data_IF_059547738006
#
_entry.id   IF_059547738006
#
_cell.length_a   1.000
_cell.length_b   1.000
_cell.length_c   1.000
_cell.angle_alpha   90.00
_cell.angle_beta   90.00
_cell.angle_gamma   90.00
#
_symmetry.space_group_name_H-M   'P 1'
#
loop_
_entity.id
_entity.type
_entity.pdbx_description
1 polymer ?
#
# COMPACT_ATOMS: atom_id res chain seq x y z
N UNK A 1 17.46 15.87 13.82
CA UNK A 1 17.51 15.41 12.15
C UNK A 1 18.27 14.36 12.48
N UNK A 2 17.79 13.06 12.35
CA UNK A 2 18.34 11.79 12.43
C UNK A 2 17.94 10.71 11.83
N UNK A 3 17.56 10.59 10.53
CA UNK A 3 17.06 9.96 10.04
C UNK A 3 17.57 8.95 8.32
N UNK A 4 18.13 10.39 7.69
CA UNK A 4 18.82 9.90 6.20
C UNK A 4 19.90 9.35 5.73
N UNK A 5 20.83 8.78 7.06
CA UNK A 5 21.80 7.91 7.06
C UNK A 5 21.14 6.31 6.27
N UNK A 6 19.94 5.65 6.72
CA UNK A 6 19.58 4.59 6.49
C UNK A 6 19.64 3.98 5.39
N UNK A 7 19.35 5.17 3.82
CA UNK A 7 19.45 4.98 2.79
C UNK A 7 20.44 4.48 2.06
N UNK A 8 21.15 4.86 2.85
CA UNK A 8 22.79 4.50 2.05
C UNK A 8 23.55 3.21 1.47
N UNK A 9 22.64 2.24 2.00
CA UNK A 9 23.19 0.72 2.08
C UNK A 9 23.12 0.64 0.64
N UNK A 10 24.30 0.17 -0.41
CA UNK A 10 24.37 0.11 -1.61
C UNK A 10 23.46 -0.95 -2.22
N UNK A 11 23.23 -2.33 -1.08
CA UNK A 11 22.16 -3.33 -1.44
C UNK A 11 20.63 -2.90 -1.21
N UNK A 12 20.49 -2.12 0.11
CA UNK A 12 19.26 -1.45 0.08
C UNK A 12 19.02 -0.59 -0.96
N UNK A 13 19.43 -0.24 -1.49
CA UNK A 13 19.48 1.03 -2.90
C UNK A 13 18.82 0.23 -3.78
N UNK A 14 19.07 -1.13 -4.29
CA UNK A 14 18.91 -1.72 -5.61
C UNK A 14 17.58 -2.47 -4.84
N UNK A 15 17.33 -2.77 -4.14
CA UNK A 15 15.63 -3.00 -3.75
C UNK A 15 14.89 -1.55 -3.56
N UNK A 16 15.23 -0.49 -3.11
CA UNK A 16 14.78 0.77 -2.79
C UNK A 16 14.55 1.33 -4.87
N UNK A 17 15.20 0.98 -4.99
CA UNK A 17 15.16 1.21 -6.96
C UNK A 17 13.71 0.63 -7.22
N UNK A 18 14.08 -1.20 -7.50
CA UNK A 18 13.08 -1.79 -7.88
C UNK A 18 11.63 -1.71 -7.02
N UNK A 19 11.55 -1.21 -6.21
CA UNK A 19 10.47 -0.85 -5.30
C UNK A 19 10.11 0.62 -5.85
N UNK A 20 10.57 0.95 -6.31
CA UNK A 20 10.25 2.54 -6.79
C UNK A 20 9.80 2.57 -8.36
N UNK A 21 10.39 1.69 -9.23
CA UNK A 21 10.01 1.67 -10.18
C UNK A 21 8.70 0.53 -10.72
N UNK A 22 8.54 -0.18 -9.67
CA UNK A 22 7.39 -1.03 -9.63
C UNK A 22 6.21 0.09 -9.14
N UNK A 23 6.46 0.68 -8.15
CA UNK A 23 5.29 2.24 -7.55
C UNK A 23 4.97 2.75 -8.69
N UNK A 24 6.34 3.37 -9.67
CA UNK A 24 5.86 4.51 -11.11
C UNK A 24 5.34 3.42 -11.85
N UNK A 25 5.19 2.25 -12.40
CA UNK A 25 4.55 1.52 -13.18
C UNK A 25 3.04 1.50 -12.53
N UNK A 26 2.97 0.90 -11.26
CA UNK A 26 1.61 1.10 -11.04
C UNK A 26 0.61 2.68 -11.13
N UNK A 27 1.59 3.50 -10.70
CA UNK A 27 1.18 4.82 -10.84
C UNK A 27 0.76 5.47 -12.04
N UNK A 28 1.42 4.87 -13.53
CA UNK A 28 0.93 5.32 -14.72
C UNK A 28 -0.27 4.15 -14.82
N UNK A 29 -0.10 2.82 -14.99
CA UNK A 29 -1.77 2.27 -14.50
C UNK A 29 -2.73 2.87 -13.94
N UNK A 30 -2.76 3.46 -13.16
CA UNK A 30 -3.47 4.36 -12.35
C UNK A 30 -3.48 5.71 -13.45
N UNK A 31 -3.17 6.00 -14.17
CA UNK A 31 -3.46 7.01 -15.11
C UNK A 31 -2.41 7.99 -13.89
N UNK A 32 -1.95 8.46 -13.27
CA UNK A 32 -1.20 9.07 -11.92
C UNK A 32 -2.13 9.52 -10.89
N UNK A 33 -3.19 8.68 -10.81
CA UNK A 33 -4.63 9.11 -9.85
C UNK A 33 -4.57 8.75 -8.79
N UNK A 34 -4.35 9.23 -7.67
CA UNK A 34 -3.81 9.29 -6.39
C UNK A 34 -5.29 8.67 -6.06
N UNK A 35 -6.31 8.46 -6.23
CA UNK A 35 -8.04 7.57 -5.60
C UNK A 35 -7.76 6.45 -6.04
N UNK A 36 -7.55 6.06 -7.29
CA UNK A 36 -7.31 4.74 -8.02
C UNK A 36 -6.06 4.08 -7.29
N UNK A 37 -4.87 4.59 -7.10
CA UNK A 37 -3.46 4.42 -6.89
C UNK A 37 -4.18 3.82 -5.11
N UNK A 38 -4.38 4.82 -4.48
CA UNK A 38 -5.26 3.75 -3.05
C UNK A 38 -6.32 2.85 -2.89
N UNK A 39 -7.24 2.78 -4.14
CA UNK A 39 -8.12 1.91 -4.49
C UNK A 39 -7.46 0.77 -4.84
N UNK A 40 -6.81 0.54 -5.33
CA UNK A 40 -5.78 -0.28 -6.00
C UNK A 40 -4.90 -1.35 -5.02
N UNK A 41 -3.98 -0.61 -3.66
CA UNK A 41 -3.27 -0.87 -2.98
C UNK A 41 -4.28 -1.84 -1.76
N UNK A 42 -5.28 -1.47 -1.79
CA UNK A 42 -6.51 -1.36 -0.75
C UNK A 42 -7.13 -2.75 -1.21
N UNK A 43 -7.27 -2.90 -2.41
CA UNK A 43 -7.83 -4.55 -3.20
C UNK A 43 -6.61 -5.54 -3.08
N UNK A 44 -5.75 -4.95 -3.09
CA UNK A 44 -4.01 -5.85 -3.21
C UNK A 44 -3.89 -6.52 -1.46
N UNK A 45 -4.26 -5.76 -0.60
CA UNK A 45 -4.19 -5.96 1.08
C UNK A 45 -5.04 -6.99 1.22
N UNK A 46 -6.81 -6.28 0.94
CA UNK A 46 -7.93 -7.55 1.21
C UNK A 46 -7.30 -8.92 0.71
N UNK A 47 -6.64 -9.46 -0.75
CA UNK A 47 -6.31 -10.07 -1.54
C UNK A 47 -5.44 -11.07 -0.03
N UNK A 48 -4.35 -9.97 -0.26
CA UNK A 48 -2.93 -10.84 0.80
C UNK A 48 -3.47 -11.20 2.44
N UNK A 49 -4.80 -10.09 3.03
CA UNK A 49 -5.04 -10.54 4.03
C UNK A 49 -5.77 -12.26 3.81
N UNK A 50 -6.48 -11.89 3.20
CA UNK A 50 -7.07 -13.27 3.23
C UNK A 50 -6.63 -14.46 2.65
N UNK A 51 -4.96 -14.56 2.12
CA UNK A 51 -3.93 -15.21 1.93
C UNK A 51 -3.42 -16.09 3.09
N UNK A 52 -3.51 -15.40 4.81
CA UNK A 52 -3.16 -15.36 5.71
C UNK A 52 -1.73 -15.77 5.80
N UNK A 53 -1.00 -15.58 4.99
CA UNK A 53 0.30 -15.82 4.64
C UNK A 53 1.09 -14.21 5.33
N UNK A 54 0.53 -12.89 5.60
CA UNK A 54 1.23 -11.81 5.67
C UNK A 54 0.49 -11.48 7.21
N UNK A 55 1.05 -10.81 8.68
CA UNK A 55 0.90 -10.53 8.74
C UNK A 55 0.52 -8.78 8.95
N UNK A 56 -0.65 -7.82 8.90
CA UNK A 56 -0.51 -6.84 8.68
C UNK A 56 -0.90 -6.58 10.38
N UNK A 57 -0.53 -5.00 10.35
CA UNK A 57 -0.31 -4.01 11.40
C UNK A 57 -1.64 -3.10 11.41
N UNK A 58 -2.11 -3.33 12.82
CA UNK A 58 -3.33 -2.18 12.46
C UNK A 58 -2.97 -1.04 13.00
N UNK A 59 -3.39 0.08 12.44
CA UNK A 59 -3.17 1.68 12.33
C UNK A 59 -4.37 2.14 13.33
N UNK A 60 -4.32 2.52 14.37
CA UNK A 60 -5.27 3.20 15.14
C UNK A 60 -6.16 4.16 14.26
N UNK A 61 -5.77 4.50 12.64
CA UNK A 61 -6.13 5.17 12.06
C UNK A 61 -6.91 4.05 11.15
N UNK A 62 -6.64 2.86 10.91
CA UNK A 62 -7.35 2.15 9.86
C UNK A 62 -8.24 1.81 10.10
N UNK A 63 -8.80 2.34 10.39
CA UNK A 63 -10.58 1.80 10.76
C UNK A 63 -11.15 1.85 9.44
N UNK A 64 -11.69 0.80 9.39
CA UNK A 64 -12.79 0.43 7.88
C UNK A 64 -13.63 1.76 7.99
N UNK A 65 -14.15 2.76 7.10
CA UNK A 65 -14.99 3.20 6.73
C UNK A 65 -16.21 1.91 6.88
N UNK A 66 -17.40 2.09 7.77
CA UNK A 66 -18.35 1.02 7.77
C UNK A 66 -19.38 0.92 6.21
N UNK A 67 -18.77 0.09 5.69
CA UNK A 67 -19.83 -0.18 4.46
C UNK A 67 -21.47 -0.17 5.25
N UNK A 68 -21.96 1.23 4.10
CA UNK A 68 -23.56 0.88 4.99
C UNK A 68 -23.99 0.00 4.47
N UNK A 69 -24.49 -0.85 5.02
CA UNK A 69 -25.63 -1.85 4.86
C UNK A 69 -26.49 -0.93 4.76
N UNK A 70 -27.63 -0.83 3.78
CA UNK A 70 -28.71 -0.32 3.67
C UNK A 70 -29.39 -1.94 4.37
N UNK A 71 -29.92 -1.81 5.55
CA UNK A 71 -30.62 -2.68 6.06
C UNK A 71 -32.15 -2.59 5.35
N UNK A 72 -32.95 -3.36 4.39
CA UNK A 72 -33.97 -2.82 3.88
C UNK A 72 -35.24 -2.95 5.03
N UNK A 73 -35.79 -2.43 4.59
CA UNK A 73 -37.66 -2.45 5.30
C UNK A 73 -38.49 -3.07 4.79
#
# INVERSE_FOLDING_TARGET
MKNAHLINNEEMSEVVKEVREIRHKISAECGHDLERLIAYHREIEKELRKSGKYKFVESPNDKPEPLKTEAAD
#
